data_IF_927948863810
#
_entry.id   IF_927948863810
#
_cell.length_a   1.000
_cell.length_b   1.000
_cell.length_c   1.000
_cell.angle_alpha   90.00
_cell.angle_beta   90.00
_cell.angle_gamma   90.00
#
_symmetry.space_group_name_H-M   'P 1'
#
loop_
_entity.id
_entity.type
_entity.pdbx_description
1 polymer ?
#
# COMPACT_ATOMS: atom_id res chain seq x y z
N UNK A 1 25.53 27.66 -29.07
CA UNK A 1 25.62 27.41 -27.89
C UNK A 1 24.98 25.60 -28.17
N UNK A 2 25.42 24.48 -27.81
CA UNK A 2 24.74 23.34 -26.80
C UNK A 2 23.58 23.44 -25.36
N UNK A 3 22.53 23.01 -25.71
CA UNK A 3 22.00 22.98 -24.78
C UNK A 3 22.70 22.06 -23.83
N UNK A 4 22.54 22.83 -22.27
CA UNK A 4 22.38 21.45 -21.20
C UNK A 4 21.42 21.72 -20.28
N UNK A 5 20.75 20.65 -20.29
CA UNK A 5 19.12 20.29 -19.23
C UNK A 5 19.84 21.04 -17.78
N UNK A 6 19.10 21.73 -17.02
CA UNK A 6 19.18 22.48 -15.38
C UNK A 6 18.37 21.28 -15.03
N UNK A 7 19.12 20.57 -14.32
CA UNK A 7 19.05 19.58 -13.06
C UNK A 7 18.28 20.24 -11.92
N UNK A 8 16.93 19.78 -11.26
CA UNK A 8 17.50 20.30 -10.17
C UNK A 8 16.36 19.29 -8.81
N UNK A 9 17.35 18.89 -8.40
CA UNK A 9 17.51 17.81 -6.99
C UNK A 9 16.75 18.90 -6.08
N UNK A 10 15.70 18.63 -5.18
CA UNK A 10 15.57 19.45 -4.51
C UNK A 10 16.43 19.10 -3.14
N UNK A 11 16.48 20.44 -2.14
CA UNK A 11 16.99 20.10 -0.25
C UNK A 11 16.04 19.20 0.71
N UNK A 12 15.08 19.25 0.23
CA UNK A 12 14.33 18.06 1.11
C UNK A 12 14.44 16.68 0.61
N UNK A 13 13.79 15.70 1.19
CA UNK A 13 14.06 14.55 1.31
C UNK A 13 12.95 13.85 1.62
N UNK A 14 12.31 12.68 0.79
CA UNK A 14 11.57 12.11 1.48
C UNK A 14 12.44 10.39 2.00
N UNK A 15 11.89 10.87 3.48
CA UNK A 15 12.05 9.67 4.94
C UNK A 15 12.65 8.31 4.21
N UNK A 16 13.37 7.13 4.11
CA UNK A 16 13.35 6.25 3.97
C UNK A 16 12.74 5.03 4.61
N UNK A 17 12.13 4.04 4.51
CA UNK A 17 11.52 3.51 5.66
C UNK A 17 12.17 1.71 4.74
N UNK A 18 12.45 1.11 5.50
CA UNK A 18 12.69 -0.36 5.55
C UNK A 18 11.26 -1.20 5.73
N UNK A 19 11.36 -2.20 5.06
CA UNK A 19 10.21 -2.83 5.22
C UNK A 19 10.76 -4.27 5.11
N UNK A 20 10.49 -5.08 6.38
CA UNK A 20 10.92 -6.68 6.15
C UNK A 20 12.36 -6.94 7.20
N UNK A 21 12.89 -7.66 6.87
CA UNK A 21 14.40 -8.32 7.16
C UNK A 21 15.39 -9.13 6.28
N UNK A 22 16.35 -9.09 6.74
CA UNK A 22 17.07 -10.01 5.49
C UNK A 22 17.47 -9.53 4.82
N UNK A 23 17.55 -10.21 3.47
CA UNK A 23 18.08 -10.04 2.26
C UNK A 23 17.21 -9.59 1.59
N UNK A 24 15.42 -10.23 1.90
CA UNK A 24 14.70 -9.74 0.98
C UNK A 24 13.46 -8.19 1.82
N UNK A 25 14.69 -7.44 2.42
CA UNK A 25 14.18 -6.07 2.86
C UNK A 25 13.62 -5.44 1.87
N UNK A 26 13.07 -4.75 1.72
CA UNK A 26 13.03 -3.63 0.90
C UNK A 26 12.88 -2.15 1.40
N UNK A 27 13.03 -0.71 0.69
CA UNK A 27 13.79 0.46 1.43
C UNK A 27 12.52 1.11 0.50
N UNK A 28 11.19 2.05 1.18
CA UNK A 28 10.40 2.32 0.15
C UNK A 28 10.96 4.16 0.52
N UNK A 29 10.27 5.12 -0.14
CA UNK A 29 11.08 6.66 0.07
C UNK A 29 12.32 7.11 -0.59
N UNK A 30 13.32 7.64 0.53
CA UNK A 30 14.22 8.32 0.31
C UNK A 30 14.46 9.20 -0.99
N UNK A 31 13.55 9.44 -1.61
CA UNK A 31 13.73 10.44 -2.73
C UNK A 31 13.85 12.16 -2.71
N UNK A 32 14.97 12.65 -3.39
CA UNK A 32 14.94 14.05 -2.88
C UNK A 32 14.07 14.63 -5.21
N UNK A 33 14.09 14.36 -5.78
CA UNK A 33 13.14 14.61 -7.17
C UNK A 33 11.63 13.94 -7.49
N UNK A 34 11.22 14.58 -8.36
CA UNK A 34 9.60 14.91 -8.37
C UNK A 34 10.11 13.17 -9.06
N UNK A 35 8.48 12.19 -8.85
CA UNK A 35 8.37 11.31 -9.10
C UNK A 35 8.81 10.69 -10.83
N UNK A 36 9.62 9.75 -10.99
CA UNK A 36 10.37 9.44 -12.47
C UNK A 36 10.88 10.77 -12.59
N UNK A 37 11.30 11.75 -12.35
CA UNK A 37 12.29 12.72 -12.96
C UNK A 37 13.61 12.16 -12.96
N UNK A 38 14.28 11.37 -13.58
CA UNK A 38 15.47 10.38 -13.13
C UNK A 38 16.85 11.70 -13.64
N UNK A 39 16.24 12.53 -14.32
CA UNK A 39 16.97 13.43 -15.25
C UNK A 39 17.56 14.72 -14.54
N UNK A 40 16.56 14.53 -13.32
CA UNK A 40 16.85 15.52 -12.17
C UNK A 40 18.30 14.67 -11.40
N UNK A 41 18.11 13.87 -10.40
CA UNK A 41 18.52 13.13 -9.70
C UNK A 41 18.37 11.86 -9.77
N UNK A 42 19.19 10.71 -9.35
CA UNK A 42 19.02 9.11 -9.37
C UNK A 42 18.02 9.04 -8.04
N UNK A 43 16.75 8.08 -8.74
CA UNK A 43 16.12 7.46 -8.35
C UNK A 43 16.49 6.19 -7.13
N UNK A 44 17.40 6.44 -5.96
CA UNK A 44 17.98 5.17 -5.17
C UNK A 44 16.72 3.72 -4.89
N UNK A 45 15.32 4.58 -4.31
CA UNK A 45 14.61 3.14 -3.95
C UNK A 45 13.80 3.21 -5.19
N UNK A 46 13.39 2.70 -6.41
CA UNK A 46 12.54 2.49 -7.16
C UNK A 46 11.07 2.14 -6.57
N UNK A 47 10.11 2.95 -7.06
CA UNK A 47 8.86 2.43 -6.31
C UNK A 47 8.25 1.16 -6.08
N UNK A 48 7.43 0.52 -5.41
CA UNK A 48 7.39 -0.77 -5.24
C UNK A 48 6.13 -1.24 -4.87
N UNK A 49 5.33 -2.81 -5.16
CA UNK A 49 4.33 -3.10 -5.56
C UNK A 49 4.35 -4.20 -4.45
N UNK A 50 3.13 -3.95 -4.04
CA UNK A 50 2.53 -4.92 -2.50
C UNK A 50 1.63 -5.58 -3.65
N UNK A 51 1.47 -7.34 -3.04
CA UNK A 51 0.28 -8.21 -3.63
C UNK A 51 -0.53 -8.06 -3.06
N UNK A 52 -1.74 -8.04 -2.52
CA UNK A 52 -3.14 -8.15 -1.46
C UNK A 52 -3.38 -9.89 -1.91
N UNK A 53 -3.31 -10.15 -0.73
CA UNK A 53 -3.74 -11.49 -0.34
C UNK A 53 -4.61 -11.12 1.05
N UNK A 54 -6.19 -11.23 0.49
CA UNK A 54 -7.56 -11.56 1.39
C UNK A 54 -7.74 -12.77 2.01
N UNK A 55 -8.20 -12.80 3.34
CA UNK A 55 -8.59 -14.08 3.76
C UNK A 55 -10.13 -14.50 3.29
N UNK A 56 -10.86 -13.50 2.47
CA UNK A 56 -11.52 -14.14 1.53
C UNK A 56 -11.42 -14.11 -0.19
N UNK A 57 -10.32 -14.37 -0.57
CA UNK A 57 -9.93 -14.93 -1.48
C UNK A 57 -10.36 -15.68 -2.65
N UNK A 58 -10.74 -16.67 -1.66
CA UNK A 58 -11.84 -18.02 -2.39
C UNK A 58 -13.13 -17.72 -3.29
N UNK A 59 -13.59 -16.16 -3.31
CA UNK A 59 -14.37 -15.60 -3.42
C UNK A 59 -14.33 -14.55 -4.85
N UNK A 60 -12.93 -14.49 -4.88
CA UNK A 60 -12.50 -13.83 -5.88
C UNK A 60 -13.09 -14.54 -7.59
N UNK A 61 -13.69 -13.68 -8.38
CA UNK A 61 -14.33 -13.73 -9.82
C UNK A 61 -13.70 -14.05 -10.95
N UNK A 62 -12.64 -12.90 -10.86
CA UNK A 62 -12.13 -12.86 -11.93
C UNK A 62 -10.98 -14.00 -12.43
N UNK A 63 -11.36 -14.60 -13.91
CA UNK A 63 -10.77 -15.26 -14.44
C UNK A 63 -9.64 -15.90 -14.45
N UNK A 64 -8.45 -14.84 -14.28
CA UNK A 64 -7.23 -14.95 -14.45
C UNK A 64 -6.30 -14.83 -13.02
N UNK A 65 -7.31 -14.00 -12.22
CA UNK A 65 -6.74 -14.17 -10.61
C UNK A 65 -6.99 -15.91 -9.92
N UNK A 66 -8.76 -16.41 -10.64
CA UNK A 66 -8.76 -18.36 -10.24
C UNK A 66 -7.62 -19.02 -10.79
N UNK A 67 -6.75 -18.40 -12.43
CA UNK A 67 -6.29 -19.25 -12.56
C UNK A 67 -5.16 -19.40 -12.28
N UNK A 68 -4.40 -17.92 -11.52
CA UNK A 68 -3.23 -17.75 -11.16
C UNK A 68 -2.91 -18.93 -9.69
N UNK A 69 -4.37 -18.29 -9.01
CA UNK A 69 -4.25 -19.13 -7.97
C UNK A 69 -5.08 -21.00 -7.60
N UNK A 70 -4.88 -21.16 -9.11
CA UNK A 70 -5.90 -22.61 -8.60
C UNK A 70 -5.22 -23.51 -8.11
N UNK A 71 -5.91 -24.31 -7.19
CA UNK A 71 -5.25 -25.06 -5.92
C UNK A 71 -5.12 -24.46 -4.69
N UNK A 72 -5.18 -22.89 -4.59
CA UNK A 72 -5.11 -22.56 -3.22
C UNK A 72 -6.50 -22.32 -2.31
N UNK A 73 -6.04 -23.19 -1.20
CA UNK A 73 -6.90 -22.79 -0.37
C UNK A 73 -7.00 -22.65 1.09
N UNK A 74 -6.10 -21.96 1.99
CA UNK A 74 -5.00 -21.70 2.91
C UNK A 74 -4.73 -19.79 2.15
N UNK A 75 -4.52 -18.67 3.11
CA UNK A 75 -4.00 -17.90 3.09
C UNK A 75 -2.53 -17.88 3.10
N UNK A 76 -2.26 -19.02 3.55
CA UNK A 76 -0.80 -19.34 3.19
C UNK A 76 -0.08 -20.14 2.03
N UNK A 77 -1.36 -20.85 1.45
CA UNK A 77 -1.06 -20.89 -0.18
C UNK A 77 -1.31 -20.30 -1.48
N UNK A 78 -2.20 -19.10 -0.69
CA UNK A 78 -2.34 -17.74 -1.68
C UNK A 78 -1.06 -16.76 -1.25
N UNK A 79 -0.35 -16.91 -0.06
CA UNK A 79 0.85 -15.85 -0.11
C UNK A 79 2.30 -16.36 -0.89
N UNK A 80 2.62 -18.02 -0.89
CA UNK A 80 3.52 -18.84 -1.56
C UNK A 80 3.38 -18.24 -2.64
N UNK A 81 1.86 -18.40 -2.95
CA UNK A 81 1.91 -18.24 -4.89
C UNK A 81 1.59 -16.89 -5.23
N UNK A 82 1.34 -16.15 -4.49
CA UNK A 82 1.74 -14.32 -4.47
C UNK A 82 2.90 -13.92 -4.44
N UNK A 83 3.95 -14.67 -3.72
CA UNK A 83 5.34 -14.19 -3.70
C UNK A 83 6.18 -15.15 -4.81
N UNK A 84 5.86 -15.79 -5.54
CA UNK A 84 5.82 -16.07 -6.93
C UNK A 84 5.71 -15.02 -8.25
N UNK A 85 4.85 -13.79 -7.68
CA UNK A 85 4.16 -13.37 -8.94
C UNK A 85 5.47 -12.17 -9.65
N UNK A 86 5.83 -12.34 -10.69
CA UNK A 86 6.81 -11.59 -11.16
C UNK A 86 6.59 -9.84 -10.89
N UNK A 87 7.33 -9.00 -10.21
CA UNK A 87 7.67 -7.87 -9.91
C UNK A 87 6.90 -7.31 -8.62
N UNK A 88 6.24 -8.30 -7.43
CA UNK A 88 5.66 -8.08 -6.16
C UNK A 88 7.35 -7.76 -5.28
N UNK A 89 7.08 -6.52 -4.67
CA UNK A 89 8.14 -6.40 -3.91
C UNK A 89 7.79 -7.07 -2.66
N UNK A 90 6.60 -7.03 -1.72
CA UNK A 90 5.90 -7.04 -0.61
C UNK A 90 4.34 -7.76 -0.84
N UNK A 91 4.12 -8.76 0.01
CA UNK A 91 2.59 -9.50 0.55
C UNK A 91 2.06 -8.43 1.39
N UNK A 92 0.83 -8.31 1.36
CA UNK A 92 -0.01 -7.78 2.02
C UNK A 92 -1.35 -8.31 2.16
N UNK A 93 -1.46 -8.76 3.46
CA UNK A 93 -2.52 -9.65 4.53
C UNK A 93 -3.53 -8.72 4.62
N UNK A 94 -4.84 -8.67 4.06
CA UNK A 94 -5.74 -8.07 4.12
C UNK A 94 -6.59 -9.01 4.72
N UNK A 95 -7.25 -8.75 6.04
CA UNK A 95 -8.56 -9.28 7.01
C UNK A 95 -9.56 -9.21 6.84
N UNK A 96 -10.13 -9.05 5.63
CA UNK A 96 -11.79 -8.41 5.95
C UNK A 96 -12.86 -9.49 6.32
N UNK A 97 -12.58 -10.69 6.93
CA UNK A 97 -13.58 -11.28 7.43
C UNK A 97 -13.45 -10.98 8.98
N UNK A 98 -12.84 -9.99 9.42
CA UNK A 98 -12.70 -9.79 10.61
C UNK A 98 -13.83 -8.69 10.97
N UNK A 99 -14.36 -7.94 10.01
CA UNK A 99 -15.23 -7.39 10.23
C UNK A 99 -16.48 -7.50 11.16
N UNK A 100 -17.04 -6.94 12.09
CA UNK A 100 -17.88 -7.41 13.68
C UNK A 100 -19.38 -6.84 12.63
N UNK A 101 -19.47 -6.39 11.39
CA UNK A 101 -20.31 -6.37 10.45
C UNK A 101 -20.89 -7.27 9.49
N UNK A 102 -19.64 -8.54 9.02
CA UNK A 102 -19.94 -9.70 8.13
C UNK A 102 -19.20 -10.96 9.06
N UNK A 103 -18.24 -11.34 8.27
CA UNK A 103 -17.83 -13.08 9.30
C UNK A 103 -17.81 -12.83 10.97
N UNK A 104 -17.07 -11.99 11.09
CA UNK A 104 -16.30 -11.10 12.29
C UNK A 104 -16.02 -12.63 12.92
N UNK A 105 -14.75 -12.57 11.64
CA UNK A 105 -13.67 -14.02 12.42
C UNK A 105 -13.01 -13.27 13.46
N UNK A 106 -12.92 -14.38 14.82
CA UNK A 106 -11.87 -14.24 15.63
C UNK A 106 -10.68 -13.67 15.18
N UNK A 107 -10.08 -12.48 16.24
CA UNK A 107 -8.94 -11.87 15.95
C UNK A 107 -7.46 -13.03 16.10
N UNK A 108 -7.85 -14.25 17.29
CA UNK A 108 -6.98 -15.20 17.36
C UNK A 108 -6.38 -16.40 15.94
N UNK A 109 -7.96 -16.74 15.25
CA UNK A 109 -7.71 -17.04 14.29
C UNK A 109 -6.62 -16.24 12.88
N UNK A 110 -7.07 -14.65 12.64
CA UNK A 110 -6.88 -13.83 11.81
C UNK A 110 -5.21 -13.98 12.23
N UNK A 111 -4.72 -14.12 13.46
CA UNK A 111 -3.20 -14.28 13.74
C UNK A 111 -2.65 -15.24 13.36
N UNK A 112 -3.52 -16.14 13.62
CA UNK A 112 -2.66 -17.74 13.12
C UNK A 112 -2.51 -17.36 11.91
N UNK A 113 -2.79 -17.44 10.89
CA UNK A 113 -3.00 -17.06 9.77
C UNK A 113 -1.81 -16.22 9.28
N UNK A 114 -2.08 -14.72 9.66
CA UNK A 114 -0.74 -13.93 9.96
C UNK A 114 0.88 -14.53 10.38
N UNK A 115 0.95 -15.45 10.93
CA UNK A 115 1.96 -16.30 11.91
C UNK A 115 2.35 -17.03 10.74
N UNK A 116 1.37 -18.17 10.07
CA UNK A 116 1.64 -18.88 9.60
C UNK A 116 1.95 -18.98 8.46
N UNK A 117 1.31 -17.07 7.82
CA UNK A 117 2.48 -16.70 6.17
C UNK A 117 3.68 -16.08 6.49
N UNK A 118 3.86 -15.58 7.49
CA UNK A 118 5.33 -15.64 7.58
C UNK A 118 6.05 -16.24 8.01
N UNK A 119 5.64 -17.46 8.87
CA UNK A 119 6.52 -18.35 8.69
C UNK A 119 7.11 -18.71 7.21
N UNK A 120 6.24 -18.59 6.40
CA UNK A 120 6.16 -19.37 4.88
C UNK A 120 6.90 -18.85 3.95
N UNK A 121 6.78 -17.30 3.76
CA UNK A 121 7.23 -16.69 3.02
C UNK A 121 8.12 -16.03 3.61
N UNK A 122 9.07 -15.00 2.35
CA UNK A 122 10.15 -14.60 2.50
C UNK A 122 10.12 -13.32 2.34
N UNK A 123 9.45 -13.25 1.75
CA UNK A 123 9.24 -11.24 1.29
C UNK A 123 8.53 -10.40 3.00
N UNK A 124 8.84 -9.23 2.71
CA UNK A 124 8.18 -8.31 3.59
C UNK A 124 6.81 -8.14 4.01
N UNK A 125 6.37 -8.26 4.84
CA UNK A 125 4.33 -8.20 5.03
C UNK A 125 4.32 -6.88 5.47
N UNK A 126 2.70 -6.41 4.38
CA UNK A 126 2.12 -5.45 4.78
C UNK A 126 0.68 -6.57 5.59
N UNK A 127 0.04 -5.46 6.96
CA UNK A 127 -1.69 -5.76 7.19
C UNK A 127 -2.33 -4.66 7.07
N UNK A 128 -3.69 -5.67 6.38
CA UNK A 128 -4.82 -4.35 6.40
C UNK A 128 -5.87 -4.99 7.23
N UNK A 129 -6.24 -4.28 8.22
CA UNK A 129 -7.93 -4.60 8.58
C UNK A 129 -9.07 -4.19 7.78
N UNK A 130 -10.04 -4.64 8.99
CA UNK A 130 -11.20 -4.48 8.09
C UNK A 130 -12.06 -3.30 8.24
N UNK A 131 -10.90 -2.23 8.80
CA UNK A 131 -11.52 -0.88 8.26
C UNK A 131 -12.53 -0.35 9.82
N UNK A 132 -12.67 -1.24 10.63
CA UNK A 132 -13.85 -1.32 11.84
C UNK A 132 -12.56 -0.67 13.51
N UNK A 133 -12.54 0.53 13.73
CA UNK A 133 -11.74 0.71 14.74
C UNK A 133 -11.74 -0.11 15.83
N UNK A 134 -12.76 -0.75 16.41
CA UNK A 134 -12.15 -1.94 17.60
C UNK A 134 -11.80 -2.70 17.45
N UNK A 135 -12.10 -3.62 15.99
CA UNK A 135 -11.61 -5.01 15.84
C UNK A 135 -10.31 -4.77 15.50
N UNK A 136 -9.90 -3.59 14.12
CA UNK A 136 -8.61 -3.54 14.20
C UNK A 136 -7.32 -3.08 14.94
N UNK A 137 -8.10 -2.09 15.84
CA UNK A 137 -7.10 -2.05 17.52
C UNK A 137 -6.59 -3.10 17.70
N UNK A 138 -7.51 -3.97 18.37
CA UNK A 138 -7.33 -5.07 18.74
C UNK A 138 -6.17 -6.18 17.73
N UNK A 139 -7.17 -6.45 16.56
CA UNK A 139 -5.92 -6.94 15.67
C UNK A 139 -4.81 -7.06 15.16
N UNK A 140 -4.39 -5.62 15.04
CA UNK A 140 -3.72 -4.65 14.74
C UNK A 140 -2.58 -4.99 15.94
N UNK A 141 -2.55 -4.59 17.24
CA UNK A 141 -1.74 -5.48 18.56
C UNK A 141 -1.38 -6.70 18.41
N UNK A 142 -2.27 -7.43 18.48
CA UNK A 142 -1.77 -8.77 18.50
C UNK A 142 -0.97 -9.65 17.08
N UNK A 143 -1.25 -9.22 16.20
CA UNK A 143 -0.13 -9.31 14.87
C UNK A 143 1.01 -8.69 14.84
N UNK A 144 1.42 -7.44 15.51
CA UNK A 144 2.10 -6.77 15.78
C UNK A 144 3.05 -7.71 17.06
N UNK A 145 2.54 -7.76 17.85
CA UNK A 145 2.91 -8.54 18.92
C UNK A 145 3.71 -10.11 18.55
N UNK A 146 2.69 -10.62 17.52
CA UNK A 146 2.60 -12.47 16.86
C UNK A 146 4.24 -12.02 15.67
N UNK A 147 4.17 -11.02 15.56
CA UNK A 147 5.39 -10.93 14.31
C UNK A 147 6.39 -10.02 14.50
N UNK A 148 6.74 -9.87 15.92
CA UNK A 148 7.83 -9.07 16.31
C UNK A 148 8.78 -9.50 15.62
N UNK A 149 9.99 -8.04 15.53
CA UNK A 149 11.19 -8.88 14.82
C UNK A 149 11.15 -8.88 13.38
N UNK A 150 10.00 -9.34 12.77
CA UNK A 150 9.46 -9.19 10.82
C UNK A 150 9.49 -7.78 10.22
N UNK A 151 9.94 -6.57 11.09
CA UNK A 151 9.50 -5.23 10.74
C UNK A 151 8.74 -5.09 9.47
N UNK A 152 7.08 -5.75 9.74
CA UNK A 152 5.98 -5.82 9.18
C UNK A 152 5.37 -3.88 9.19
N UNK A 153 4.73 -3.69 7.87
CA UNK A 153 3.90 -2.49 8.16
C UNK A 153 2.66 -2.70 8.23
N UNK A 154 2.06 -1.77 9.36
CA UNK A 154 0.38 -1.90 9.73
C UNK A 154 -0.25 -1.03 8.90
N UNK A 155 -1.24 -1.36 8.38
CA UNK A 155 -2.39 -0.62 7.80
C UNK A 155 -3.78 -0.66 8.73
N UNK A 156 -4.03 0.31 9.64
CA UNK A 156 -3.38 2.00 9.87
C UNK A 156 -3.84 2.42 10.90
N UNK A 157 -2.85 3.15 11.75
CA UNK A 157 -3.51 4.20 12.95
C UNK A 157 -4.17 5.67 11.75
N UNK A 158 -5.60 5.98 12.15
CA UNK A 158 -6.26 7.00 12.18
C UNK A 158 -6.40 7.70 13.01
N UNK A 159 -7.20 9.61 13.14
CA UNK A 159 -7.22 10.34 13.76
C UNK A 159 -7.80 9.71 15.13
N UNK A 160 -8.68 8.90 15.29
CA UNK A 160 -9.50 7.90 16.24
C UNK A 160 -8.63 7.31 17.23
N UNK A 161 -7.83 6.41 16.50
CA UNK A 161 -7.00 5.53 17.26
C UNK A 161 -5.32 5.65 16.66
N UNK A 162 -4.85 6.81 16.82
CA UNK A 162 -3.45 6.96 16.45
C UNK A 162 -2.61 6.12 17.84
N UNK A 163 -3.20 6.46 18.87
CA UNK A 163 -3.00 6.16 20.08
C UNK A 163 -2.36 5.10 20.51
N UNK A 164 -3.89 3.87 20.29
CA UNK A 164 -3.75 2.91 20.58
C UNK A 164 -2.74 2.14 19.60
N UNK A 165 -3.57 2.71 17.79
CA UNK A 165 -2.61 1.87 16.92
C UNK A 165 -1.00 2.06 17.12
N UNK A 166 -0.15 3.56 16.96
CA UNK A 166 0.82 3.73 16.79
C UNK A 166 1.49 3.07 18.22
N UNK A 167 0.75 3.43 19.54
CA UNK A 167 1.69 2.67 21.15
C UNK A 167 1.56 1.29 20.81
N UNK A 168 0.80 0.37 20.34
CA UNK A 168 0.72 -1.06 20.00
C UNK A 168 1.74 -1.41 18.89
N UNK A 169 1.80 -0.84 17.80
CA UNK A 169 2.61 -0.93 16.62
C UNK A 169 3.72 -1.18 16.44
N UNK A 170 4.56 0.04 17.23
CA UNK A 170 5.84 1.00 17.26
C UNK A 170 6.20 0.90 18.23
N UNK A 171 5.76 1.40 19.58
CA UNK A 171 6.70 1.23 20.91
C UNK A 171 6.45 0.29 21.36
N UNK A 172 5.20 -0.73 21.53
CA UNK A 172 5.24 -2.01 22.01
C UNK A 172 5.83 -2.75 21.24
N UNK A 173 5.99 -2.50 20.12
CA UNK A 173 6.20 -4.00 19.25
C UNK A 173 7.22 -3.44 18.14
N UNK A 174 7.66 -2.42 18.03
CA UNK A 174 8.96 -2.03 17.46
C UNK A 174 8.68 -2.13 15.38
N UNK A 175 6.97 -2.30 15.16
CA UNK A 175 6.97 -2.24 13.74
C UNK A 175 6.62 -1.04 13.02
N UNK A 176 6.34 -1.26 11.88
CA UNK A 176 6.16 0.04 11.05
C UNK A 176 4.47 0.43 10.88
N UNK A 177 3.85 1.45 11.09
CA UNK A 177 2.50 2.24 10.87
C UNK A 177 2.21 2.61 10.09
N UNK A 178 1.16 2.53 9.59
CA UNK A 178 0.16 3.12 8.16
C UNK A 178 -0.29 4.32 9.13
N UNK A 179 -0.10 5.81 8.54
CA UNK A 179 -1.26 6.89 8.98
C UNK A 179 -2.03 7.23 7.98
N UNK A 180 -3.08 6.72 7.90
CA UNK A 180 -4.28 7.22 6.98
C UNK A 180 -5.37 8.39 7.63
N UNK A 181 -5.56 8.69 6.12
CA UNK A 181 -6.00 9.90 6.01
C UNK A 181 -7.34 10.31 4.92
N UNK A 182 -7.82 11.04 4.57
CA UNK A 182 -8.99 11.09 3.64
C UNK A 182 -8.44 12.39 2.61
N UNK A 183 -7.27 11.91 1.39
CA UNK A 183 -7.42 12.81 1.01
C UNK A 183 -7.06 14.75 1.07
N UNK A 184 -6.50 14.44 1.88
CA UNK A 184 -6.65 16.07 2.46
C UNK A 184 -4.54 16.21 3.49
N UNK A 185 -4.29 16.88 2.64
CA UNK A 185 -2.97 17.55 3.72
C UNK A 185 -2.70 17.83 4.56
N UNK A 186 -3.59 18.42 5.04
CA UNK A 186 -3.70 19.02 6.42
C UNK A 186 -3.96 18.26 7.57
N UNK A 187 -5.08 17.20 7.00
CA UNK A 187 -5.22 15.72 7.86
C UNK A 187 -3.74 14.99 7.73
N UNK A 188 -3.28 15.01 6.35
CA UNK A 188 -2.01 14.01 6.94
C UNK A 188 -0.67 14.61 7.81
N UNK A 189 -0.79 15.80 7.54
CA UNK A 189 0.15 16.27 8.50
C UNK A 189 -0.05 16.14 9.49
N UNK A 190 -1.37 16.90 10.05
CA UNK A 190 -1.84 16.79 11.60
C UNK A 190 -1.57 15.18 11.91
N UNK A 191 -1.69 14.16 11.31
CA UNK A 191 -1.60 12.51 11.84
C UNK A 191 -0.34 12.50 11.94
N UNK A 192 0.60 13.18 11.46
CA UNK A 192 2.05 12.76 11.47
C UNK A 192 2.41 13.69 12.64
N UNK A 193 1.84 14.75 12.86
CA UNK A 193 2.32 15.38 14.12
C UNK A 193 1.62 14.90 15.63
N UNK A 194 0.61 13.87 15.50
CA UNK A 194 0.00 13.10 16.37
C UNK A 194 0.96 11.96 16.70
N UNK A 195 1.32 11.33 15.69
CA UNK A 195 2.32 10.37 16.07
C UNK A 195 3.73 10.24 16.53
N UNK A 196 4.22 11.91 15.55
CA UNK A 196 5.59 12.07 16.40
C UNK A 196 5.55 12.42 17.93
N UNK A 197 4.16 13.12 18.17
CA UNK A 197 4.15 13.57 20.05
C UNK A 197 3.29 12.66 20.75
N UNK A 198 3.94 11.08 19.70
CA UNK A 198 3.76 9.89 20.72
C UNK A 198 4.98 9.71 20.98
N UNK A 199 6.61 10.16 20.51
CA UNK A 199 7.93 9.48 20.05
C UNK A 199 7.49 8.69 18.91
N UNK A 200 6.53 8.13 18.50
CA UNK A 200 6.75 7.32 16.98
C UNK A 200 7.90 7.59 16.52
N UNK A 201 8.72 7.56 15.53
CA UNK A 201 10.06 7.97 14.82
C UNK A 201 9.66 7.73 13.29
N UNK A 202 9.62 9.20 12.39
CA UNK A 202 9.53 9.13 11.57
C UNK A 202 9.55 8.20 10.37
N UNK A 203 11.21 7.30 10.46
CA UNK A 203 11.19 6.22 9.93
C UNK A 203 10.60 4.64 9.96
N UNK A 204 9.41 4.98 10.83
CA UNK A 204 8.38 4.32 11.67
C UNK A 204 6.72 4.30 11.14
N UNK A 205 6.67 5.72 10.22
CA UNK A 205 5.74 6.14 10.09
C UNK A 205 5.51 5.88 8.32
N UNK A 206 4.97 5.34 7.36
CA UNK A 206 3.89 5.67 5.89
C UNK A 206 3.09 6.14 5.76
N UNK A 207 2.73 6.97 5.41
CA UNK A 207 1.15 7.60 4.67
C UNK A 207 0.36 6.88 3.82
N UNK A 208 -0.50 6.34 3.93
CA UNK A 208 -1.67 6.24 3.45
C UNK A 208 -2.60 7.53 3.28
N UNK A 209 -2.46 8.48 2.53
CA UNK A 209 -3.07 9.65 2.35
C UNK A 209 -4.13 9.81 2.00
N UNK A 210 -5.01 8.65 1.50
CA UNK A 210 -6.15 8.22 0.71
C UNK A 210 -6.12 7.85 -0.49
N UNK A 211 -7.26 6.86 -0.79
CA UNK A 211 -6.86 6.24 -2.51
C UNK A 211 -8.28 6.06 -3.09
N UNK A 212 -8.55 6.60 -4.39
CA UNK A 212 -10.00 5.89 -5.11
C UNK A 212 -9.11 5.24 -6.28
N UNK A 213 -10.49 4.89 -6.66
CA UNK A 213 -10.10 4.69 -8.22
C UNK A 213 -10.02 5.79 -9.40
N UNK A 214 -9.37 5.51 -10.48
CA UNK A 214 -9.67 6.42 -11.42
C UNK A 214 -11.24 7.06 -11.97
N UNK A 215 -11.71 7.92 -11.96
CA UNK A 215 -13.13 8.07 -12.34
C UNK A 215 -14.15 8.39 -11.30
N UNK A 216 -13.59 7.83 -9.60
CA UNK A 216 -14.23 7.62 -8.68
C UNK A 216 -14.15 8.95 -7.47
N UNK A 217 -13.42 10.13 -8.00
CA UNK A 217 -12.60 10.92 -7.03
C UNK A 217 -11.33 10.96 -7.18
N UNK A 218 -10.76 10.58 -8.14
CA UNK A 218 -9.16 9.91 -8.07
C UNK A 218 -8.57 11.41 -7.95
N UNK A 219 -9.17 12.66 -8.88
CA UNK A 219 -8.59 14.18 -9.02
C UNK A 219 -8.30 14.58 -7.39
N UNK A 220 -9.16 14.20 -6.53
CA UNK A 220 -8.86 14.88 -5.17
C UNK A 220 -7.24 14.15 -4.60
N UNK A 221 -7.62 12.75 -4.59
CA UNK A 221 -6.11 11.76 -4.43
C UNK A 221 -4.85 12.48 -4.97
N UNK A 222 -5.03 12.55 -6.51
CA UNK A 222 -4.18 12.87 -7.35
C UNK A 222 -3.50 14.37 -6.93
N UNK A 223 -4.65 15.55 -6.20
CA UNK A 223 -4.17 17.31 -6.18
C UNK A 223 -3.20 16.97 -4.81
N UNK A 224 -4.06 16.12 -3.85
CA UNK A 224 -3.29 15.99 -2.52
C UNK A 224 -2.14 15.08 -2.29
N UNK A 225 -1.78 14.13 -3.39
CA UNK A 225 -0.43 13.46 -3.77
C UNK A 225 0.57 14.80 -4.29
N UNK A 226 0.13 15.63 -5.05
CA UNK A 226 1.19 16.84 -5.56
C UNK A 226 1.15 18.13 -4.59
N UNK A 227 0.33 17.80 -3.70
CA UNK A 227 0.99 19.12 -2.61
C UNK A 227 1.47 18.79 -1.62
N UNK A 228 2.12 17.22 -0.82
CA UNK A 228 2.30 16.40 0.03
C UNK A 228 4.07 16.28 -0.69
N UNK A 229 4.10 16.13 -1.86
CA UNK A 229 5.49 15.97 -2.57
C UNK A 229 6.22 17.08 -2.80
N UNK A 230 5.50 18.11 -2.89
CA UNK A 230 5.91 19.85 -3.04
C UNK A 230 5.93 20.40 -1.72
N UNK A 231 5.50 20.49 -0.83
CA UNK A 231 5.61 20.78 0.51
C UNK A 231 6.89 19.86 1.26
N UNK A 232 6.90 18.60 1.27
CA UNK A 232 8.17 17.81 1.49
C UNK A 232 9.56 17.90 0.77
N UNK A 233 9.13 18.28 -0.41
CA UNK A 233 10.58 18.33 -1.31
C UNK A 233 11.23 19.94 -1.35
N UNK A 234 9.75 20.84 -1.95
CA UNK A 234 9.92 21.84 -2.48
C UNK A 234 10.60 22.91 -0.46
N UNK A 235 9.56 22.64 0.30
CA UNK A 235 9.77 23.50 1.78
C UNK A 235 10.28 23.19 2.84
N UNK A 236 10.45 21.56 1.92
CA UNK A 236 11.43 20.51 3.53
C UNK A 236 10.16 20.64 4.78
N UNK A 237 9.10 20.12 4.22
CA UNK A 237 8.34 20.13 5.22
C UNK A 237 8.50 18.53 6.12
N UNK A 238 8.90 18.46 7.26
CA UNK A 238 9.71 17.69 7.72
C UNK A 238 7.99 16.46 8.42
N UNK A 239 7.04 16.93 8.50
CA UNK A 239 5.94 16.33 8.83
C UNK A 239 5.02 16.17 8.08
N UNK A 240 5.96 16.21 6.81
CA UNK A 240 5.56 15.66 5.14
C UNK A 240 6.24 14.80 4.60
N UNK A 241 7.34 14.56 5.02
CA UNK A 241 8.98 13.90 4.46
C UNK A 241 8.16 12.29 4.46
N UNK A 242 7.28 11.80 5.11
CA UNK A 242 6.91 10.52 4.84
C UNK A 242 6.69 10.03 4.00
N UNK A 243 7.25 8.81 3.02
CA UNK A 243 7.02 7.84 2.46
C UNK A 243 5.33 7.43 2.07
N UNK A 244 5.07 7.26 0.68
CA UNK A 244 3.09 6.89 0.64
C UNK A 244 3.14 5.27 0.36
N UNK A 245 2.27 5.18 0.71
CA UNK A 245 1.57 3.61 -0.28
C UNK A 245 0.13 3.90 -0.64
N UNK A 246 -0.12 3.12 -1.35
CA UNK A 246 -1.27 3.41 -1.79
C UNK A 246 -2.59 1.84 -2.22
N UNK A 247 -3.26 1.83 -1.36
CA UNK A 247 -4.39 0.58 -1.46
C UNK A 247 -4.92 0.30 -2.90
N UNK A 248 -4.35 0.50 -3.68
CA UNK A 248 -5.27 0.07 -5.49
C UNK A 248 -6.07 -0.59 -5.45
N UNK A 249 -5.86 -1.84 -4.81
CA UNK A 249 -7.04 -2.97 -4.89
C UNK A 249 -8.17 -2.79 -4.09
N UNK A 250 -7.85 -2.20 -3.08
CA UNK A 250 -9.15 -2.03 -2.33
C UNK A 250 -10.56 -1.47 -2.73
N UNK A 251 -9.82 -0.50 -4.03
CA UNK A 251 -10.60 0.68 -4.23
C UNK A 251 -10.94 0.10 -6.02
N UNK A 252 -10.37 -0.24 -6.60
CA UNK A 252 -10.11 -1.00 -7.93
C UNK A 252 -11.28 -2.14 -8.21
N UNK A 253 -11.47 -2.54 -7.62
CA UNK A 253 -12.34 -4.08 -7.88
C UNK A 253 -13.36 -4.00 -7.53
N UNK A 254 -13.89 -2.99 -6.39
CA UNK A 254 -15.70 -2.68 -6.50
C UNK A 254 -16.62 -1.56 -7.42
N UNK A 255 -15.78 -0.99 -8.02
CA UNK A 255 -16.32 -0.47 -9.09
C UNK A 255 -17.11 -1.01 -9.74
N UNK A 256 -18.28 0.23 -10.43
CA UNK A 256 -19.46 -0.21 -11.34
C UNK A 256 -18.19 -1.10 -12.83
N UNK A 257 -17.06 -0.55 -12.97
CA UNK A 257 -16.61 -0.68 -14.22
C UNK A 257 -15.48 -1.73 -14.37
N UNK A 258 -15.56 -2.67 -12.84
CA UNK A 258 -14.76 -3.75 -12.75
C UNK A 258 -15.39 -4.92 -12.46
N UNK A 259 -17.03 -4.68 -12.03
CA UNK A 259 -17.80 -5.54 -11.79
C UNK A 259 -19.03 -5.72 -12.44
N UNK A 260 -19.23 -4.86 -13.23
CA UNK A 260 -20.85 -4.95 -14.29
C UNK A 260 -20.29 -6.04 -15.28
N UNK A 261 -21.12 -6.55 -15.59
CA UNK A 261 -21.33 -7.93 -16.47
C UNK A 261 -21.53 -7.49 -18.03
N UNK A 262 -21.24 -8.38 -18.93
CA UNK A 262 -21.08 -7.72 -20.48
C UNK A 262 -22.43 -8.15 -21.06
N UNK A 263 -23.25 -8.52 -20.32
CA UNK A 263 -24.78 -8.16 -20.44
C UNK A 263 -25.47 -6.83 -20.10
N UNK A 264 -25.31 -6.62 -19.15
CA UNK A 264 -25.70 -5.35 -18.84
C UNK A 264 -25.11 -4.54 -18.79
N UNK A 265 -23.87 -4.31 -19.45
CA UNK A 265 -22.99 -3.25 -20.25
C UNK A 265 -22.18 -3.56 -21.16
N UNK A 266 -23.07 -3.75 -22.66
CA UNK A 266 -22.19 -4.63 -23.71
C UNK A 266 -21.22 -3.89 -24.48
N UNK A 267 -21.25 -2.08 -24.34
CA UNK A 267 -20.57 -1.15 -24.95
C UNK A 267 -19.06 -0.98 -24.23
N UNK A 268 -18.95 -1.65 -23.48
CA UNK A 268 -17.88 -1.60 -22.07
C UNK A 268 -16.94 -2.30 -22.86
N UNK A 269 -17.35 -3.83 -23.09
CA UNK A 269 -16.39 -4.11 -23.77
C UNK A 269 -15.71 -5.86 -22.60
N UNK A 270 -14.71 -6.43 -22.39
CA UNK A 270 -14.23 -7.39 -21.95
C UNK A 270 -14.44 -6.66 -20.30
N UNK A 271 -15.15 -7.71 -19.21
CA UNK A 271 -15.31 -7.33 -18.06
C UNK A 271 -13.69 -7.34 -17.02
N UNK A 272 -12.94 -8.43 -16.86
CA UNK A 272 -11.86 -8.64 -16.67
C UNK A 272 -10.91 -7.79 -17.01
N UNK A 273 -10.65 -7.44 -18.23
CA UNK A 273 -9.48 -6.46 -19.30
C UNK A 273 -9.99 -5.05 -18.39
N UNK A 274 -11.45 -4.62 -18.15
CA UNK A 274 -11.74 -3.52 -18.13
C UNK A 274 -11.52 -3.07 -16.38
N UNK A 275 -11.48 -4.28 -15.46
CA UNK A 275 -11.05 -4.27 -14.07
C UNK A 275 -9.47 -4.23 -14.32
N UNK A 276 -8.90 -5.17 -15.12
CA UNK A 276 -7.71 -4.74 -14.89
C UNK A 276 -6.78 -3.86 -15.19
N UNK A 277 -7.33 -2.63 -16.67
CA UNK A 277 -7.25 -1.30 -16.78
C UNK A 277 -7.77 -0.66 -15.67
N UNK A 278 -8.55 -0.57 -14.81
CA UNK A 278 -8.75 -0.05 -13.81
C UNK A 278 -7.79 0.14 -12.40
N UNK A 279 -7.14 -0.83 -12.21
CA UNK A 279 -5.82 -1.47 -11.41
C UNK A 279 -4.45 -0.73 -11.86
N UNK A 280 -4.64 -1.08 -12.85
CA UNK A 280 -3.40 -0.31 -13.63
C UNK A 280 -3.54 1.17 -14.04
N UNK A 281 -4.63 1.41 -14.22
CA UNK A 281 -4.71 3.14 -14.24
C UNK A 281 -4.45 4.03 -12.96
N UNK A 282 -5.09 3.48 -12.30
CA UNK A 282 -5.07 4.02 -10.67
C UNK A 282 -3.72 3.95 -10.06
N UNK A 283 -2.86 2.67 -10.12
CA UNK A 283 -2.20 2.54 -9.50
C UNK A 283 -0.62 3.16 -10.46
N UNK A 284 -0.85 3.29 -12.15
CA UNK A 284 0.11 4.44 -12.62
C UNK A 284 -0.11 5.85 -12.04
N UNK A 285 -0.99 5.95 -12.14
CA UNK A 285 -1.37 7.81 -11.42
C UNK A 285 -1.00 8.06 -10.05
N UNK A 286 -1.56 7.09 -9.18
CA UNK A 286 -0.86 6.85 -7.75
C UNK A 286 0.75 7.30 -8.09
N UNK A 287 0.93 6.07 -8.81
CA UNK A 287 2.68 6.15 -8.55
C UNK A 287 3.19 7.80 -9.50
N UNK A 288 2.74 8.22 -10.06
CA UNK A 288 2.79 9.65 -10.69
C UNK A 288 2.81 10.73 -10.10
N UNK A 289 1.62 10.79 -9.09
CA UNK A 289 1.85 11.39 -8.19
C UNK A 289 2.45 11.49 -6.86
N UNK A 290 3.42 10.29 -6.99
CA UNK A 290 4.36 10.21 -6.31
C UNK A 290 3.74 9.05 -4.93
N UNK A 291 3.19 8.24 -5.20
CA UNK A 291 3.10 7.06 -4.44
C UNK A 291 4.82 6.48 -4.29
N UNK A 292 5.14 6.29 -3.09
CA UNK A 292 6.61 5.11 -2.62
C UNK A 292 6.02 3.66 -3.08
N UNK A 293 5.17 3.12 -3.18
CA UNK A 293 4.35 1.87 -3.27
C UNK A 293 2.89 1.93 -3.34
N UNK A 294 2.59 1.35 -4.17
CA UNK A 294 1.32 0.49 -4.75
C UNK A 294 1.02 -1.27 -3.84
N UNK A 295 -0.46 -1.15 -3.53
CA UNK A 295 -0.72 -2.71 -3.18
C UNK A 295 -1.88 -2.90 -4.20
N UNK A 296 -1.18 -4.19 -5.21
CA UNK A 296 -2.24 -4.72 -6.20
C UNK A 296 -2.63 -5.73 -6.29
N UNK A 297 -3.55 -6.36 -6.58
CA UNK A 297 -4.16 -7.97 -6.57
C UNK A 297 -3.85 -8.44 -8.06
N UNK A 298 -4.22 -7.91 -9.15
CA UNK A 298 -4.21 -9.21 -10.13
C UNK A 298 -2.86 -8.86 -11.21
N UNK A 299 -2.17 -10.17 -11.86
CA UNK A 299 -0.82 -10.50 -12.44
C UNK A 299 -0.64 -9.93 -12.79
N UNK A 300 -1.55 -9.72 -14.03
CA UNK A 300 -1.44 -8.77 -15.23
C UNK A 300 -1.12 -7.55 -15.11
N UNK A 301 -2.37 -6.95 -13.83
CA UNK A 301 -1.77 -5.51 -13.68
C UNK A 301 -0.74 -5.17 -13.07
N UNK A 302 -0.26 -6.37 -11.85
CA UNK A 302 0.73 -6.27 -11.77
C UNK A 302 2.17 -6.24 -12.09
N UNK A 303 2.26 -6.96 -13.45
CA UNK A 303 3.11 -7.21 -14.49
C UNK A 303 3.34 -5.89 -15.30
N UNK A 304 2.54 -5.13 -15.50
CA UNK A 304 2.27 -4.27 -16.33
C UNK A 304 2.37 -3.38 -15.92
N UNK A 305 2.01 -2.76 -14.59
CA UNK A 305 3.02 -1.70 -13.48
C UNK A 305 4.35 -2.18 -13.03
N UNK A 306 4.93 -3.16 -13.16
CA UNK A 306 6.35 -3.60 -12.81
C UNK A 306 7.68 -2.78 -14.25
N UNK A 307 6.55 -3.37 -15.27
CA UNK A 307 7.28 -2.71 -16.93
C UNK A 307 7.42 -1.25 -16.75
N UNK A 308 5.88 -0.92 -16.17
CA UNK A 308 5.77 1.21 -16.28
C UNK A 308 7.02 1.68 -15.38
N UNK A 309 7.11 0.77 -14.45
CA UNK A 309 8.58 1.25 -12.87
C UNK A 309 9.74 0.93 -13.91
N UNK A 310 9.87 0.00 -14.66
CA UNK A 310 11.51 -0.27 -15.20
C UNK A 310 11.82 0.76 -16.17
N UNK A 311 10.26 0.96 -17.05
CA UNK A 311 10.87 2.28 -18.00
C UNK A 311 11.13 3.20 -18.07
N UNK A 312 10.42 3.95 -16.44
CA UNK A 312 10.75 4.76 -15.78
C UNK A 312 12.02 5.20 -14.68
N UNK A 313 12.68 4.27 -15.03
CA UNK A 313 13.51 4.45 -13.25
C UNK A 313 14.91 3.80 -13.97
#
# INVERSE_FOLDING_TARGET
MSFVPKTQPFSGKINAVTLGTGDKAIVIGGQNVLPFYTFDAPIENAPKIGVEITDTANEWTAPGLREFYAGCTTMVDYAKKAETMEGADFLCLHFESADPNGANRPVEECVADAKAVAEAVSMPIVIMGCKNLEKDGELFSKISEALQGKNILVMSARAEDYKTVGASVVLAYGQKVGAETADDINLAKQLNIMLKGLNIPAESVVMNVGTAAVGYGYEYVASTLDRIRDAALKQADADLQMPIVAPVSADTWGVKESTASEEDEPAWGCAEERAIHMEVSTAAANLTGGADAVIMRHPAAVATIKKFINELV
#
